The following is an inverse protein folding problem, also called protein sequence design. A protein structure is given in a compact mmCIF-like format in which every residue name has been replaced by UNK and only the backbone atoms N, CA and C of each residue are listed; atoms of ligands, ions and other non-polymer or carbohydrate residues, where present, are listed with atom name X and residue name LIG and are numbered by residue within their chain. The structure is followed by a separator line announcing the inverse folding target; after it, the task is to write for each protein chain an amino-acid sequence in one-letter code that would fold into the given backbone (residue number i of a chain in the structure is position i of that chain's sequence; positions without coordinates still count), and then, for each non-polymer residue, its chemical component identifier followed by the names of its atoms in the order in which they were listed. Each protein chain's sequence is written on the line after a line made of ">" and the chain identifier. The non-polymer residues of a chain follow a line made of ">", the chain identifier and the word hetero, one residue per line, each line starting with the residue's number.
data_IF_317986276432
#
_entry.id   IF_317986276432
#
_cell.length_a   1.000
_cell.length_b   1.000
_cell.length_c   1.000
_cell.angle_alpha   90.00
_cell.angle_beta   90.00
_cell.angle_gamma   90.00
#
_symmetry.space_group_name_H-M   'P 1'
#
loop_
_entity.id
_entity.type
_entity.pdbx_description
1 polymer ?
#
# COMPACT_ATOMS: atom_id res chain seq x y z
N UNK A 1 25.47 -13.58 -47.87
CA UNK A 1 24.82 -13.01 -46.68
C UNK A 1 25.30 -13.73 -45.39
N UNK A 2 25.92 -12.72 -45.07
CA UNK A 2 26.61 -13.01 -43.61
C UNK A 2 25.78 -12.55 -42.52
N UNK A 3 25.50 -13.10 -41.87
CA UNK A 3 24.55 -13.02 -40.45
C UNK A 3 25.52 -12.82 -39.23
N UNK A 4 26.20 -11.59 -39.04
CA UNK A 4 26.95 -11.27 -38.22
C UNK A 4 25.83 -11.07 -36.76
N UNK A 5 25.51 -12.12 -35.51
CA UNK A 5 25.36 -11.88 -34.57
C UNK A 5 26.19 -10.94 -33.75
N UNK A 6 25.56 -9.75 -33.45
CA UNK A 6 26.13 -8.65 -32.56
C UNK A 6 25.57 -9.29 -31.33
N UNK A 7 26.43 -10.03 -29.94
CA UNK A 7 26.77 -10.20 -29.00
C UNK A 7 26.53 -8.66 -28.14
N UNK A 8 25.10 -8.44 -27.46
CA UNK A 8 24.88 -7.21 -26.58
C UNK A 8 25.25 -7.62 -25.12
N UNK A 9 26.42 -7.46 -24.80
CA UNK A 9 27.36 -7.55 -23.44
C UNK A 9 26.60 -6.56 -22.44
N UNK A 10 25.35 -7.50 -21.77
CA UNK A 10 24.88 -6.54 -20.81
C UNK A 10 25.55 -6.62 -19.38
N UNK A 11 25.79 -5.34 -19.32
CA UNK A 11 26.44 -4.69 -17.57
C UNK A 11 25.34 -4.49 -17.13
N UNK A 12 24.49 -5.49 -16.48
CA UNK A 12 23.12 -5.34 -15.55
C UNK A 12 24.29 -5.48 -14.35
N UNK A 13 24.54 -4.10 -13.46
CA UNK A 13 24.90 -4.94 -12.24
C UNK A 13 23.58 -4.78 -11.31
N UNK A 14 23.34 -6.23 -10.80
CA UNK A 14 22.42 -7.11 -10.59
C UNK A 14 21.89 -6.03 -8.60
N UNK A 15 21.10 -5.37 -8.45
CA UNK A 15 20.65 -5.04 -7.52
C UNK A 15 20.07 -6.22 -6.55
N UNK A 16 21.51 -5.96 -5.25
CA UNK A 16 21.37 -7.19 -4.59
C UNK A 16 20.31 -6.84 -3.49
N UNK A 17 19.01 -6.95 -3.76
CA UNK A 17 17.48 -6.73 -2.94
C UNK A 17 17.48 -8.75 -2.07
N UNK A 18 18.08 -8.33 -0.99
CA UNK A 18 18.30 -9.00 -0.49
C UNK A 18 16.80 -9.80 0.19
N UNK A 19 15.84 -10.67 0.87
CA UNK A 19 14.84 -11.33 0.52
C UNK A 19 14.71 -10.40 1.99
N UNK A 20 13.50 -9.53 2.06
CA UNK A 20 13.75 -8.97 3.49
C UNK A 20 12.25 -9.69 4.17
N UNK A 21 11.86 -10.64 3.53
CA UNK A 21 10.83 -11.78 4.31
C UNK A 21 11.75 -12.93 4.78
N UNK A 22 12.93 -12.51 5.24
CA UNK A 22 13.89 -13.75 5.79
C UNK A 22 13.04 -14.07 6.79
N UNK A 23 13.20 -15.27 7.55
CA UNK A 23 12.53 -16.44 8.19
C UNK A 23 13.15 -15.22 9.52
N UNK A 24 11.95 -14.80 10.70
CA UNK A 24 12.45 -14.02 11.76
C UNK A 24 12.73 -14.85 12.39
N UNK A 25 14.14 -14.74 12.58
CA UNK A 25 15.04 -15.61 13.31
C UNK A 25 15.05 -15.24 15.21
N UNK A 26 13.97 -16.19 15.79
CA UNK A 26 13.56 -15.51 16.94
C UNK A 26 12.50 -14.18 17.05
N UNK A 27 11.33 -14.08 16.00
CA UNK A 27 10.58 -13.09 16.57
C UNK A 27 9.97 -14.15 18.14
N UNK A 28 10.59 -12.98 19.08
CA UNK A 28 9.44 -13.06 20.24
C UNK A 28 8.33 -12.41 19.31
N UNK A 29 7.42 -13.35 19.65
CA UNK A 29 6.13 -12.74 19.08
C UNK A 29 5.60 -11.73 20.08
N UNK A 30 5.79 -10.97 19.47
CA UNK A 30 5.38 -9.35 20.22
C UNK A 30 3.68 -9.95 19.98
N UNK A 31 3.26 -10.33 21.36
CA UNK A 31 1.86 -10.12 21.42
C UNK A 31 1.39 -9.19 21.34
N UNK A 32 0.94 -8.04 19.69
CA UNK A 32 0.76 -7.45 20.03
C UNK A 32 -1.00 -7.60 20.34
N UNK A 33 -0.95 -6.68 21.91
CA UNK A 33 -2.40 -6.95 22.94
C UNK A 33 -3.46 -7.01 21.30
N UNK A 34 -4.52 -7.94 21.71
CA UNK A 34 -5.28 -8.23 20.34
C UNK A 34 -6.57 -6.60 21.14
N UNK A 35 -6.52 -5.45 20.00
CA UNK A 35 -7.11 -4.55 20.54
C UNK A 35 -8.38 -5.06 21.06
N UNK A 36 -9.00 -5.42 22.10
CA UNK A 36 -10.33 -5.35 22.76
C UNK A 36 -11.52 -4.72 21.50
N UNK A 37 -12.38 -5.66 21.39
CA UNK A 37 -13.29 -4.90 20.55
C UNK A 37 -14.07 -3.73 20.88
N UNK A 38 -13.63 -2.45 20.65
CA UNK A 38 -14.18 -1.56 21.33
C UNK A 38 -15.10 -1.00 20.75
N UNK A 39 -16.20 -0.80 21.40
CA UNK A 39 -17.55 -0.71 21.15
C UNK A 39 -17.48 0.14 19.77
N UNK A 40 -17.33 -0.29 18.37
CA UNK A 40 -17.45 0.66 17.13
C UNK A 40 -18.41 1.45 16.93
N UNK A 41 -19.83 1.32 17.47
CA UNK A 41 -21.17 1.80 17.22
C UNK A 41 -21.73 2.89 18.37
N UNK A 42 -20.68 3.72 18.37
CA UNK A 42 -21.24 5.19 18.95
C UNK A 42 -22.70 5.47 18.39
N UNK A 43 -23.14 6.41 18.72
CA UNK A 43 -24.81 7.13 18.01
C UNK A 43 -24.39 6.53 16.10
N UNK A 44 -23.46 6.92 15.83
CA UNK A 44 -23.33 7.38 14.28
C UNK A 44 -22.21 6.65 14.15
N UNK A 45 -22.30 5.53 13.35
CA UNK A 45 -21.13 4.67 12.77
C UNK A 45 -21.06 4.63 11.16
N UNK A 46 -19.67 4.91 10.77
CA UNK A 46 -19.58 4.89 9.00
C UNK A 46 -18.74 3.91 8.74
N UNK A 47 -19.48 3.35 7.56
CA UNK A 47 -18.48 2.35 6.76
C UNK A 47 -18.21 2.78 5.61
N UNK A 48 -16.87 2.22 5.24
CA UNK A 48 -16.30 2.78 3.84
C UNK A 48 -15.63 1.51 3.21
N UNK A 49 -16.26 1.56 1.77
CA UNK A 49 -16.03 0.53 1.07
C UNK A 49 -15.08 1.17 -0.45
N UNK A 50 -13.56 1.15 -0.58
CA UNK A 50 -12.61 2.01 -1.31
C UNK A 50 -12.59 1.03 -2.52
N UNK A 51 -13.40 0.82 -3.82
CA UNK A 51 -12.48 0.36 -4.86
C UNK A 51 -11.09 0.35 -5.55
N UNK A 52 -10.76 -0.59 -6.83
CA UNK A 52 -9.99 -0.22 -6.89
C UNK A 52 -9.77 0.61 -8.16
N UNK A 53 -8.64 0.87 -8.90
CA UNK A 53 -8.36 2.01 -10.25
C UNK A 53 -7.38 2.81 -9.34
N UNK A 54 -5.98 2.20 -9.06
CA UNK A 54 -4.53 2.49 -9.21
C UNK A 54 -4.83 3.68 -8.40
N UNK A 55 -3.69 4.49 -8.92
CA UNK A 55 -3.42 5.76 -7.60
C UNK A 55 -4.42 7.31 -8.22
N UNK A 56 -5.39 6.80 -8.74
CA UNK A 56 -6.72 7.59 -8.81
C UNK A 56 -7.67 7.13 -7.70
N UNK A 57 -7.53 6.28 -8.27
CA UNK A 57 -8.90 5.29 -6.66
C UNK A 57 -8.05 6.02 -5.42
N UNK A 58 -6.93 5.70 -4.73
CA UNK A 58 -6.55 6.21 -3.84
C UNK A 58 -6.49 7.58 -3.30
N UNK A 59 -6.51 8.35 -4.89
CA UNK A 59 -6.37 9.67 -4.42
C UNK A 59 -7.64 10.31 -4.43
N UNK A 60 -8.86 9.63 -4.59
CA UNK A 60 -10.29 9.79 -4.46
C UNK A 60 -10.62 9.43 -3.08
N UNK A 61 -10.17 8.25 -2.66
CA UNK A 61 -10.47 8.04 -1.24
C UNK A 61 -10.10 8.34 -0.17
N UNK A 62 -8.44 9.24 -0.37
CA UNK A 62 -7.68 10.02 0.36
C UNK A 62 -8.86 11.39 0.35
N UNK A 63 -9.25 11.92 -0.60
CA UNK A 63 -10.08 13.15 -0.61
C UNK A 63 -11.44 12.70 0.09
N UNK A 64 -11.88 11.66 0.59
CA UNK A 64 -13.23 10.91 0.84
C UNK A 64 -12.76 11.35 2.71
N UNK A 65 -11.31 10.70 2.90
CA UNK A 65 -11.10 10.66 4.42
C UNK A 65 -10.99 12.20 4.76
N UNK A 66 -10.65 13.43 3.88
CA UNK A 66 -10.52 14.66 4.19
C UNK A 66 -11.80 15.49 4.36
N UNK A 67 -12.29 15.27 3.57
CA UNK A 67 -13.88 15.62 3.51
C UNK A 67 -14.66 15.03 4.66
N UNK A 68 -15.16 13.60 5.15
CA UNK A 68 -15.23 13.24 6.57
C UNK A 68 -14.73 14.26 7.95
N UNK A 69 -13.18 14.52 7.49
CA UNK A 69 -13.00 15.14 8.36
C UNK A 69 -12.74 16.61 8.71
N UNK A 70 -13.36 17.16 7.51
CA UNK A 70 -13.87 18.48 7.73
C UNK A 70 -15.45 18.91 8.14
N UNK A 71 -16.21 18.00 8.35
CA UNK A 71 -17.37 17.80 8.67
C UNK A 71 -17.54 17.69 10.10
N UNK A 72 -18.20 17.91 10.51
CA UNK A 72 -18.61 17.91 12.13
C UNK A 72 -20.00 17.29 12.33
N UNK A 73 -19.87 15.95 12.97
CA UNK A 73 -21.03 14.93 13.69
C UNK A 73 -21.83 16.07 14.86
N UNK A 74 -22.37 15.05 15.30
CA UNK A 74 -23.15 15.10 16.14
C UNK A 74 -21.71 15.27 17.86
N UNK A 75 -21.88 16.72 18.26
CA UNK A 75 -21.42 16.67 19.60
C UNK A 75 -20.21 17.76 18.68
N UNK A 76 -20.22 18.15 17.69
CA UNK A 76 -19.03 18.64 17.09
C UNK A 76 -17.76 18.18 17.07
N UNK A 77 -17.95 16.53 16.90
CA UNK A 77 -16.25 15.90 16.24
C UNK A 77 -16.42 15.68 15.38
N UNK A 78 -15.45 15.41 14.51
CA UNK A 78 -15.18 15.00 12.80
C UNK A 78 -16.30 13.83 12.48
N UNK A 79 -16.83 13.57 11.85
CA UNK A 79 -17.35 12.59 11.15
C UNK A 79 -16.53 11.45 10.80
N UNK A 80 -15.15 12.06 10.39
CA UNK A 80 -14.09 10.88 10.31
C UNK A 80 -13.97 10.38 11.37
N UNK A 81 -14.10 10.25 12.79
CA UNK A 81 -14.07 10.04 14.15
C UNK A 81 -15.10 8.29 14.22
N UNK A 82 -16.15 8.61 13.67
CA UNK A 82 -16.89 7.94 13.23
C UNK A 82 -16.81 6.59 12.41
N UNK A 83 -15.57 6.54 11.84
CA UNK A 83 -15.31 5.44 10.66
C UNK A 83 -14.82 4.33 11.83
N UNK A 84 -15.24 3.39 11.97
CA UNK A 84 -15.38 2.57 12.41
C UNK A 84 -14.46 1.10 11.32
N UNK A 85 -14.56 0.95 10.18
CA UNK A 85 -14.55 0.10 9.51
C UNK A 85 -13.88 0.56 7.68
N UNK A 86 -12.98 0.14 6.78
CA UNK A 86 -12.86 0.55 5.78
C UNK A 86 -12.74 -0.76 4.96
N UNK A 87 -13.45 -1.17 3.75
CA UNK A 87 -13.25 -2.84 2.79
C UNK A 87 -12.21 -1.64 2.03
N UNK A 88 -11.50 -2.71 0.93
CA UNK A 88 -10.76 -1.78 0.11
C UNK A 88 -9.96 -3.03 -0.70
N UNK A 89 -9.98 -2.64 -2.33
CA UNK A 89 -9.46 -3.32 -3.22
C UNK A 89 -8.42 -2.65 -4.26
N UNK A 90 -7.00 -3.18 -4.34
CA UNK A 90 -6.30 -2.91 -5.49
C UNK A 90 -5.89 -1.41 -4.88
N UNK A 91 -5.92 -0.23 -6.04
CA UNK A 91 -5.34 0.99 -5.25
C UNK A 91 -6.15 1.96 -4.21
N UNK A 92 -7.04 1.40 -4.13
CA UNK A 92 -8.14 2.20 -2.90
C UNK A 92 -7.47 1.22 -0.98
N UNK A 93 -6.56 0.21 -1.42
CA UNK A 93 -5.94 -0.50 -0.63
C UNK A 93 -4.33 0.33 -0.13
N UNK A 94 -3.92 1.12 -0.75
CA UNK A 94 -3.03 2.16 -0.22
C UNK A 94 -3.65 3.21 0.55
N UNK A 95 -4.54 3.46 0.21
CA UNK A 95 -5.08 4.54 1.40
C UNK A 95 -5.75 3.97 2.33
N UNK A 96 -6.65 3.02 2.11
CA UNK A 96 -7.12 1.99 3.81
C UNK A 96 -5.99 1.50 4.69
N UNK A 97 -4.80 1.37 3.82
CA UNK A 97 -3.57 0.81 4.89
C UNK A 97 -2.61 1.60 5.35
N UNK A 98 -2.57 2.80 5.06
CA UNK A 98 -1.86 4.09 5.35
C UNK A 98 -2.76 5.26 6.47
N UNK A 99 -3.70 5.08 5.78
CA UNK A 99 -4.43 5.48 6.99
C UNK A 99 -4.80 4.65 8.52
N UNK A 100 -5.22 3.16 8.53
CA UNK A 100 -5.13 2.21 9.16
C UNK A 100 -3.88 2.34 10.05
N UNK A 101 -2.51 2.42 9.49
CA UNK A 101 -1.74 2.52 10.44
C UNK A 101 -0.90 4.14 10.65
N UNK A 102 -1.57 5.09 10.41
CA UNK A 102 -1.41 6.24 10.77
C UNK A 102 -2.35 6.86 11.45
N UNK A 103 -3.72 6.96 11.51
CA UNK A 103 -4.92 7.31 11.50
C UNK A 103 -5.02 8.50 11.06
N UNK A 104 -5.63 9.82 11.93
CA UNK A 104 -5.73 11.08 10.82
C UNK A 104 -4.33 11.53 11.00
N UNK A 105 -3.25 11.49 11.18
CA UNK A 105 -2.22 12.00 10.84
C UNK A 105 -1.41 11.86 9.34
N UNK A 106 -2.71 10.62 8.39
CA UNK A 106 -2.22 10.32 7.60
C UNK A 106 -2.58 11.48 6.40
N UNK A 107 -3.73 12.42 6.88
CA UNK A 107 -3.91 13.40 6.49
C UNK A 107 -2.91 14.34 5.67
N UNK A 108 -1.97 14.64 6.68
CA UNK A 108 -1.24 15.71 6.31
C UNK A 108 -0.18 14.62 5.62
N UNK A 109 0.33 13.21 5.56
CA UNK A 109 1.52 12.50 5.18
C UNK A 109 0.93 11.87 3.75
N UNK A 110 -0.14 11.35 3.72
CA UNK A 110 -0.41 10.48 2.82
C UNK A 110 0.24 11.33 0.98
N UNK A 111 -0.45 12.25 1.23
CA UNK A 111 -0.17 13.06 0.04
C UNK A 111 1.52 12.87 -0.51
N UNK A 112 2.42 12.64 0.11
CA UNK A 112 3.91 12.56 0.15
C UNK A 112 4.07 10.90 -0.58
N UNK A 113 2.98 9.77 0.03
CA UNK A 113 2.87 8.42 -0.43
C UNK A 113 2.56 8.42 -1.73
N UNK A 114 1.54 9.20 -2.15
CA UNK A 114 0.68 8.68 -3.27
C UNK A 114 1.44 9.40 -4.45
N UNK A 115 2.20 10.41 -4.29
CA UNK A 115 3.32 10.66 -5.58
C UNK A 115 4.21 10.42 -5.42
N UNK A 116 4.70 9.18 -4.79
CA UNK A 116 5.80 8.84 -5.27
C UNK A 116 5.31 7.35 -6.81
N UNK A 117 6.15 7.53 -7.23
CA UNK A 117 6.11 6.48 -8.39
C UNK A 117 6.40 4.49 -8.00
N UNK A 118 4.92 4.36 -7.04
CA UNK A 118 5.42 2.75 -6.29
C UNK A 118 5.29 1.68 -7.79
N UNK A 119 5.08 2.03 -8.77
CA UNK A 119 4.84 1.10 -10.06
C UNK A 119 6.29 1.14 -10.92
N UNK A 120 7.77 1.94 -10.24
CA UNK A 120 8.96 2.25 -10.80
C UNK A 120 9.27 1.48 -11.01
N UNK A 121 9.25 0.17 -9.52
CA UNK A 121 10.03 -1.19 -9.35
C UNK A 121 9.33 -2.40 -10.11
N UNK A 122 8.25 -1.99 -10.60
CA UNK A 122 7.47 -2.86 -11.30
C UNK A 122 7.74 -2.68 -12.35
N UNK A 123 7.85 -1.73 -13.39
CA UNK A 123 8.93 -1.76 -14.48
C UNK A 123 9.28 -2.73 -14.69
N UNK A 124 9.12 -3.55 -15.33
CA UNK A 124 9.46 -4.93 -15.65
C UNK A 124 10.41 -5.29 -16.59
N UNK A 125 12.02 -5.85 -15.63
CA UNK A 125 12.85 -6.05 -16.53
C UNK A 125 12.28 -7.71 -16.96
N UNK A 126 10.87 -7.55 -17.67
CA UNK A 126 10.33 -8.80 -18.41
C UNK A 126 11.17 -9.25 -19.12
N UNK A 127 12.24 -8.78 -19.63
CA UNK A 127 13.02 -8.85 -21.00
C UNK A 127 14.24 -8.92 -20.43
N UNK A 128 14.65 -9.57 -19.01
CA UNK A 128 15.56 -9.95 -18.70
C UNK A 128 15.52 -11.18 -18.07
N UNK A 129 16.18 -12.37 -19.07
CA UNK A 129 16.22 -13.93 -18.08
C UNK A 129 16.08 -14.51 -16.83
N UNK A 130 17.10 -13.62 -16.49
CA UNK A 130 17.38 -13.42 -14.78
C UNK A 130 16.61 -13.45 -13.60
N UNK A 131 15.81 -12.55 -14.30
CA UNK A 131 14.19 -11.91 -13.35
C UNK A 131 13.70 -12.63 -13.30
N UNK A 132 13.31 -13.11 -14.68
CA UNK A 132 11.92 -14.35 -15.00
C UNK A 132 12.21 -15.81 -14.01
N UNK A 133 13.67 -15.93 -14.15
CA UNK A 133 13.89 -17.45 -13.32
C UNK A 133 13.94 -17.41 -11.67
N UNK A 134 13.58 -16.06 -11.33
CA UNK A 134 13.79 -15.56 -10.15
C UNK A 134 12.33 -15.34 -9.22
N UNK A 135 11.28 -14.49 -10.66
CA UNK A 135 9.94 -14.76 -10.70
C UNK A 135 9.71 -16.13 -9.88
N UNK A 136 10.28 -17.04 -11.11
CA UNK A 136 9.66 -18.33 -10.65
C UNK A 136 9.91 -19.54 -9.82
N UNK A 137 11.29 -18.75 -9.48
CA UNK A 137 12.24 -18.95 -7.98
C UNK A 137 11.11 -18.27 -6.21
N UNK A 138 10.10 -17.78 -6.77
CA UNK A 138 9.24 -17.25 -5.81
C UNK A 138 9.88 -15.55 -5.08
N UNK A 139 10.59 -15.12 -6.37
CA UNK A 139 11.12 -13.71 -6.05
C UNK A 139 10.91 -12.29 -7.18
N UNK A 140 10.26 -11.78 -7.15
CA UNK A 140 9.73 -10.84 -7.91
C UNK A 140 10.06 -9.49 -7.18
N UNK A 141 11.00 -8.46 -6.93
CA UNK A 141 10.52 -6.99 -6.10
C UNK A 141 11.05 -6.15 -6.99
#
# INVERSE_FOLDING_TARGET
>A
MVLVLAGVGACGSLSHNVPRNLPQATAASATVPLREPADVAGPTTIAMAFSGGGTRAAAFAFGALQGLDAMRGRGGASLLDDVAFISSVSGGSLTAAYYGLHGKDSLATFRAVLLKDGEARLRFSLLNPFNIARLFGGGAQ
#
